data_IF_947138608231
#
_entry.id   IF_947138608231
#
_cell.length_a   1.000
_cell.length_b   1.000
_cell.length_c   1.000
_cell.angle_alpha   90.00
_cell.angle_beta   90.00
_cell.angle_gamma   90.00
#
_symmetry.space_group_name_H-M   'P 1'
#
loop_
_entity.id
_entity.type
_entity.pdbx_description
1 polymer ?
#
# COMPACT_ATOMS: atom_id res chain seq x y z
N UNK A 1 -1.65 -10.74 3.82
CA UNK A 1 -2.49 -9.15 3.54
C UNK A 1 -3.44 -9.48 4.18
N UNK A 2 -3.94 -7.67 4.61
CA UNK A 2 -5.08 -7.74 5.44
C UNK A 2 -6.19 -7.72 4.08
N UNK A 3 -7.29 -8.61 4.85
CA UNK A 3 -8.92 -9.27 4.00
C UNK A 3 -9.38 -8.40 4.32
N UNK A 4 -9.49 -7.05 4.78
CA UNK A 4 -11.08 -5.83 4.96
C UNK A 4 -10.44 -4.94 4.03
N UNK A 5 -8.72 -4.26 3.99
CA UNK A 5 -8.90 -3.24 2.93
C UNK A 5 -7.83 -3.73 2.03
N UNK A 6 -7.48 -4.65 1.82
CA UNK A 6 -6.43 -5.32 0.83
C UNK A 6 -5.09 -4.80 0.60
N UNK A 7 -4.85 -4.14 1.35
CA UNK A 7 -3.40 -3.73 1.77
C UNK A 7 -2.39 -5.10 2.17
N UNK A 8 -0.77 -4.84 2.14
CA UNK A 8 -0.29 -5.53 3.09
C UNK A 8 0.16 -4.79 3.66
N UNK A 9 0.09 -5.62 5.24
CA UNK A 9 0.26 -5.32 6.59
C UNK A 9 1.65 -5.04 6.66
N UNK A 10 2.89 -5.32 5.72
CA UNK A 10 4.27 -4.50 5.73
C UNK A 10 4.39 -3.85 5.39
N UNK A 11 3.90 -3.37 4.15
CA UNK A 11 3.86 -2.09 2.94
C UNK A 11 2.80 -0.94 2.72
N UNK A 12 1.65 -1.61 3.47
CA UNK A 12 0.58 -0.90 3.24
C UNK A 12 0.25 -0.67 1.73
N UNK A 13 0.74 -1.37 0.77
CA UNK A 13 0.28 -1.50 -0.91
C UNK A 13 -0.68 -2.82 -1.19
N UNK A 14 -1.51 -2.38 -2.05
CA UNK A 14 -2.12 -4.00 -2.73
C UNK A 14 -1.30 -4.52 -3.54
N UNK A 15 -2.04 -5.87 -3.67
CA UNK A 15 -0.80 -6.92 -4.55
C UNK A 15 -1.13 -6.52 -5.96
N UNK A 16 -1.83 -5.74 -6.56
CA UNK A 16 -1.19 -5.16 -8.06
C UNK A 16 -0.02 -4.33 -7.63
N UNK A 17 -0.23 -3.63 -6.90
CA UNK A 17 1.27 -2.02 -6.71
C UNK A 17 2.10 -3.28 -6.45
N UNK A 18 2.24 -4.08 -5.65
CA UNK A 18 3.00 -4.88 -5.60
C UNK A 18 4.09 -5.52 -6.84
N UNK A 19 2.81 -6.40 -7.53
CA UNK A 19 2.95 -7.37 -8.92
C UNK A 19 3.95 -6.21 -10.08
N UNK A 20 3.39 -4.99 -10.04
CA UNK A 20 3.21 -3.60 -10.95
C UNK A 20 4.88 -3.12 -10.81
N UNK A 21 5.68 -3.43 -9.61
CA UNK A 21 6.15 -1.97 -8.90
C UNK A 21 7.06 -1.66 -10.29
N UNK A 22 7.79 -3.10 -10.50
CA UNK A 22 8.66 -3.23 -11.51
C UNK A 22 8.57 -2.74 -12.20
N UNK A 23 7.48 -2.66 -13.34
CA UNK A 23 7.18 -1.84 -14.30
C UNK A 23 6.66 -0.84 -14.43
N UNK A 24 5.92 -0.12 -13.23
CA UNK A 24 5.59 1.03 -12.56
C UNK A 24 6.52 2.13 -13.14
N UNK A 25 6.13 3.10 -13.63
CA UNK A 25 7.12 4.34 -13.95
C UNK A 25 7.25 5.52 -12.48
N UNK A 26 8.22 6.61 -12.35
CA UNK A 26 8.85 6.94 -11.38
C UNK A 26 7.47 7.63 -11.01
N UNK A 27 6.77 8.58 -11.49
CA UNK A 27 5.54 9.18 -11.26
C UNK A 27 4.41 8.39 -10.18
N UNK A 28 4.00 7.19 -11.50
CA UNK A 28 3.27 6.21 -10.22
C UNK A 28 4.03 5.66 -8.80
N UNK A 29 4.93 5.40 -8.80
CA UNK A 29 5.79 5.22 -7.98
C UNK A 29 5.80 6.11 -6.92
N UNK A 30 5.88 7.39 -7.00
CA UNK A 30 5.70 8.57 -6.03
C UNK A 30 4.24 8.64 -5.50
N UNK A 31 3.54 8.80 -6.55
CA UNK A 31 1.57 8.72 -6.16
C UNK A 31 1.32 7.46 -5.24
N UNK A 32 2.02 5.96 -5.42
CA UNK A 32 1.91 5.00 -4.54
C UNK A 32 2.41 5.33 -3.07
N UNK A 33 3.84 6.07 -3.03
CA UNK A 33 4.37 6.26 -2.01
C UNK A 33 3.72 7.17 -1.23
N UNK A 34 3.55 7.85 -1.48
CA UNK A 34 2.79 9.25 -0.70
C UNK A 34 1.26 8.60 -0.36
N UNK A 35 0.51 7.73 -1.00
CA UNK A 35 -0.67 7.23 0.06
C UNK A 35 -0.14 6.42 1.20
N UNK A 36 0.75 5.70 1.12
CA UNK A 36 1.52 4.69 2.24
C UNK A 36 1.14 5.16 3.80
N UNK A 37 1.62 6.82 4.26
CA UNK A 37 1.46 7.09 5.41
C UNK A 37 -0.11 6.71 5.65
N UNK A 38 -0.95 6.90 5.63
CA UNK A 38 -2.01 7.19 4.87
C UNK A 38 -2.64 5.46 5.20
N UNK A 39 -2.65 4.90 4.47
CA UNK A 39 -2.84 3.40 4.39
C UNK A 39 -2.40 2.62 5.50
N UNK A 40 -0.85 2.95 6.19
CA UNK A 40 -0.81 2.68 7.67
C UNK A 40 -1.28 3.15 8.61
N UNK A 41 -1.65 3.74 8.70
CA UNK A 41 -2.96 4.65 9.98
C UNK A 41 -3.80 3.77 9.68
N UNK A 42 -4.69 3.56 8.89
CA UNK A 42 -5.45 2.96 8.41
C UNK A 42 -5.14 1.66 8.99
N UNK A 43 -4.68 0.42 8.58
CA UNK A 43 -3.71 -0.36 9.12
C UNK A 43 -3.55 -0.20 10.65
N UNK A 44 -3.38 0.51 11.43
CA UNK A 44 -2.72 0.56 12.97
C UNK A 44 -4.35 0.77 13.73
N UNK A 45 -4.92 1.75 12.55
CA UNK A 45 -6.22 1.90 13.71
C UNK A 45 -6.78 0.72 13.82
N UNK A 46 -6.98 -0.12 12.93
CA UNK A 46 -7.93 -1.36 12.98
C UNK A 46 -7.37 -2.48 14.05
N UNK A 47 -5.74 -2.57 14.45
CA UNK A 47 -5.48 -3.22 15.06
C UNK A 47 -5.53 -3.10 16.71
N UNK A 48 -6.31 -1.80 16.91
CA UNK A 48 -6.46 -0.88 17.95
C UNK A 48 -7.88 -1.38 18.92
#
# INVERSE_FOLDING_TARGET
MDIQTGFCLGCARTLDEIAEWSSMKDDQRRAIMALLPARHERLEKKES
#
